data_IF_407559192838
#
_entry.id   IF_407559192838
#
_cell.length_a   1.000
_cell.length_b   1.000
_cell.length_c   1.000
_cell.angle_alpha   90.00
_cell.angle_beta   90.00
_cell.angle_gamma   90.00
#
_symmetry.space_group_name_H-M   'P 1'
#
loop_
_entity.id
_entity.type
_entity.pdbx_description
1 polymer ?
#
# COMPACT_ATOMS: atom_id res chain seq x y z
N UNK A 1 28.93 15.87 42.92
CA UNK A 1 27.33 14.38 42.50
C UNK A 1 26.35 14.94 41.50
N UNK A 2 25.82 15.82 41.78
CA UNK A 2 24.91 16.26 40.12
C UNK A 2 25.11 15.97 39.02
N UNK A 3 26.74 16.41 38.58
CA UNK A 3 27.18 15.79 37.05
C UNK A 3 27.10 14.89 36.81
N UNK A 4 27.30 13.59 37.47
CA UNK A 4 27.30 12.01 37.24
C UNK A 4 25.75 12.24 36.80
N UNK A 5 24.14 12.21 37.70
CA UNK A 5 23.32 12.08 37.20
C UNK A 5 23.00 12.72 36.36
N UNK A 6 22.99 14.19 35.61
CA UNK A 6 22.78 14.89 34.64
C UNK A 6 23.59 14.13 33.32
N UNK A 7 24.89 13.54 32.97
CA UNK A 7 25.28 12.83 32.36
C UNK A 7 24.98 11.36 32.05
N UNK A 8 24.11 10.20 33.36
CA UNK A 8 23.30 9.52 33.26
C UNK A 8 22.06 9.97 32.04
N UNK A 9 21.16 10.87 32.84
CA UNK A 9 20.01 10.86 32.19
C UNK A 9 20.56 11.24 30.75
N UNK A 10 21.45 11.63 30.52
CA UNK A 10 21.49 12.50 28.93
C UNK A 10 21.72 11.04 27.92
N UNK A 11 22.66 9.39 28.26
CA UNK A 11 23.08 8.90 28.03
C UNK A 11 21.57 7.93 27.80
N UNK A 12 20.97 7.74 29.03
CA UNK A 12 19.53 7.34 28.77
C UNK A 12 18.59 7.85 27.69
N UNK A 13 18.91 8.66 27.81
CA UNK A 13 17.79 9.55 26.63
C UNK A 13 18.51 8.93 25.01
N UNK A 14 19.78 9.51 24.65
CA UNK A 14 20.50 8.88 23.85
C UNK A 14 19.96 7.00 23.35
N UNK A 15 20.06 6.52 24.58
CA UNK A 15 19.98 4.91 24.13
C UNK A 15 18.85 4.89 23.76
N UNK A 16 17.76 5.66 24.49
CA UNK A 16 16.29 5.20 24.15
C UNK A 16 15.55 5.61 22.89
N UNK A 17 16.70 6.54 21.87
CA UNK A 17 16.42 7.41 21.00
C UNK A 17 16.72 6.57 20.02
N UNK A 18 18.40 5.98 20.28
CA UNK A 18 18.85 4.60 19.41
C UNK A 18 18.04 3.16 19.50
N UNK A 19 17.58 2.99 20.39
CA UNK A 19 16.40 2.06 20.95
C UNK A 19 17.48 0.85 21.32
N UNK A 20 18.83 1.26 21.71
CA UNK A 20 19.58 0.58 22.28
C UNK A 20 19.35 -0.29 24.10
N UNK A 21 19.33 -1.72 23.78
CA UNK A 21 18.41 -2.14 25.30
C UNK A 21 19.23 -1.47 26.35
N UNK A 22 18.48 -1.08 27.52
CA UNK A 22 18.65 -0.22 28.71
C UNK A 22 19.29 -1.02 29.55
N UNK A 23 20.16 -1.28 29.74
CA UNK A 23 20.76 -2.33 31.10
C UNK A 23 21.91 -1.47 31.84
N UNK A 24 22.53 -1.73 32.75
CA UNK A 24 23.31 -1.37 33.50
C UNK A 24 24.71 -1.50 32.83
N UNK A 25 24.98 -2.47 32.17
CA UNK A 25 25.83 -2.97 31.72
C UNK A 25 26.15 -1.93 30.48
N UNK A 26 25.41 -2.11 29.39
CA UNK A 26 25.19 -0.93 28.38
C UNK A 26 25.29 0.64 28.78
N UNK A 27 24.65 0.90 29.62
CA UNK A 27 24.56 2.13 30.41
C UNK A 27 26.20 2.59 30.77
N UNK A 28 26.66 1.45 31.32
CA UNK A 28 28.40 1.79 31.25
C UNK A 28 29.20 1.61 30.25
N UNK A 29 28.73 0.73 29.11
CA UNK A 29 29.96 0.96 27.97
C UNK A 29 29.36 2.48 27.69
N UNK A 30 28.68 2.73 27.35
CA UNK A 30 28.54 4.61 26.64
C UNK A 30 28.87 5.68 27.68
N UNK A 31 28.98 5.05 28.82
CA UNK A 31 29.60 5.68 30.32
C UNK A 31 30.91 6.27 30.57
N UNK A 32 31.60 4.93 29.52
CA UNK A 32 33.15 4.73 29.65
C UNK A 32 34.00 5.78 30.03
N UNK A 33 34.30 5.38 31.56
CA UNK A 33 35.13 7.15 31.99
C UNK A 33 34.49 7.84 33.31
N UNK A 34 33.42 7.88 33.49
CA UNK A 34 32.36 8.21 34.21
C UNK A 34 32.13 7.68 35.61
N UNK A 35 31.37 6.41 34.77
CA UNK A 35 31.37 5.07 35.95
C UNK A 35 31.64 3.67 35.25
N UNK A 36 32.19 2.84 36.35
CA UNK A 36 33.45 1.79 35.59
C UNK A 36 32.39 0.82 35.00
N UNK A 37 31.67 0.25 36.65
CA UNK A 37 30.75 -0.96 37.06
C UNK A 37 29.83 -0.53 36.73
N UNK A 38 29.21 -1.93 37.04
CA UNK A 38 27.13 -2.10 36.65
C UNK A 38 26.88 -1.89 38.10
N UNK A 39 27.96 -1.88 39.08
CA UNK A 39 27.59 -1.59 40.26
C UNK A 39 27.22 -0.30 40.80
N UNK A 40 28.03 0.53 40.09
CA UNK A 40 27.92 2.06 40.54
C UNK A 40 26.62 2.49 40.00
N UNK A 41 25.67 1.99 39.38
CA UNK A 41 24.39 2.03 39.35
C UNK A 41 23.98 1.33 40.11
N UNK A 42 23.80 0.10 39.96
CA UNK A 42 22.83 -0.93 40.78
C UNK A 42 23.18 -0.56 42.66
N UNK A 43 23.92 -0.08 43.05
CA UNK A 43 24.05 -0.04 44.19
C UNK A 43 23.60 1.74 44.99
N UNK A 44 23.07 2.51 44.36
CA UNK A 44 23.25 3.90 44.02
C UNK A 44 21.81 3.70 43.98
N UNK A 45 20.22 3.68 44.88
CA UNK A 45 19.29 3.73 44.41
C UNK A 45 18.94 5.02 43.83
N UNK A 46 18.93 6.26 43.48
CA UNK A 46 19.11 7.14 42.75
C UNK A 46 18.74 6.78 40.89
N UNK A 47 20.26 6.05 41.03
CA UNK A 47 20.94 5.81 39.41
C UNK A 47 20.28 4.57 39.22
N UNK A 48 20.09 3.61 40.57
CA UNK A 48 19.00 2.42 39.99
C UNK A 48 17.36 2.45 39.38
N UNK A 49 17.12 3.28 40.30
CA UNK A 49 15.47 4.08 39.84
C UNK A 49 15.29 4.33 38.28
N UNK A 50 16.54 5.52 38.23
CA UNK A 50 16.23 6.27 37.18
C UNK A 50 16.83 5.22 35.54
N UNK A 51 18.01 4.41 35.80
CA UNK A 51 17.99 3.29 34.58
C UNK A 51 16.77 2.41 34.51
N UNK A 52 16.01 2.09 35.47
CA UNK A 52 14.46 0.99 35.73
C UNK A 52 13.29 1.83 34.74
N UNK A 53 13.06 3.39 35.11
CA UNK A 53 12.27 4.20 34.64
C UNK A 53 12.08 4.21 33.37
N UNK A 54 13.41 4.50 32.59
CA UNK A 54 13.89 4.58 31.31
C UNK A 54 13.72 3.29 30.50
N UNK A 55 14.09 2.09 31.23
CA UNK A 55 13.67 0.52 30.90
C UNK A 55 12.59 0.08 30.78
N UNK A 56 11.73 0.53 32.00
CA UNK A 56 10.38 0.54 31.58
C UNK A 56 9.78 1.58 30.52
N UNK A 57 10.30 2.79 29.89
CA UNK A 57 9.41 3.51 28.94
C UNK A 57 9.78 2.79 27.75
N UNK A 58 11.39 1.90 27.34
CA UNK A 58 11.70 1.88 26.27
C UNK A 58 10.86 0.56 26.19
N UNK A 59 10.48 -0.42 27.11
CA UNK A 59 9.62 -1.66 27.45
C UNK A 59 7.54 -1.09 26.58
N UNK A 60 7.96 -0.10 27.28
CA UNK A 60 6.63 -0.02 26.70
C UNK A 60 5.77 0.56 25.47
N UNK A 61 7.14 1.63 24.76
CA UNK A 61 7.08 1.84 22.90
C UNK A 61 7.42 0.81 22.35
N UNK A 62 8.46 -0.12 22.90
CA UNK A 62 8.70 -1.45 22.03
C UNK A 62 7.35 -2.45 21.90
N UNK A 63 6.21 -2.43 23.35
CA UNK A 63 5.16 -3.26 22.85
C UNK A 63 4.13 -2.66 22.22
N UNK A 64 4.16 -1.36 22.47
CA UNK A 64 3.22 0.00 21.64
C UNK A 64 3.50 -0.64 19.98
N UNK A 65 4.35 -0.51 19.63
CA UNK A 65 5.08 -0.77 18.27
C UNK A 65 4.89 -2.54 17.42
N UNK A 66 5.01 -3.37 18.28
CA UNK A 66 5.03 -4.87 18.42
C UNK A 66 3.50 -4.84 17.98
N UNK A 67 2.45 -4.68 18.95
CA UNK A 67 1.13 -4.39 18.84
C UNK A 67 0.58 -3.57 17.55
N UNK A 68 1.05 -2.67 17.45
CA UNK A 68 0.80 -1.70 15.78
C UNK A 68 1.03 -2.64 14.74
N UNK A 69 2.40 -2.89 14.68
CA UNK A 69 2.59 -3.75 13.49
C UNK A 69 1.77 -5.40 13.54
N UNK A 70 1.97 -5.93 14.36
CA UNK A 70 0.93 -6.99 13.97
C UNK A 70 -0.62 -6.98 13.40
N UNK A 71 -1.25 -6.11 13.74
CA UNK A 71 -2.40 -5.44 13.90
C UNK A 71 -2.57 -5.12 12.24
N UNK A 72 -1.54 -3.92 12.32
CA UNK A 72 -1.02 -3.24 10.36
C UNK A 72 -1.47 -4.50 9.69
N UNK A 73 0.13 -4.97 9.49
CA UNK A 73 -0.03 -6.47 9.02
C UNK A 73 -1.27 -7.18 8.75
N UNK A 74 -1.71 -7.50 9.49
CA UNK A 74 -3.24 -8.34 9.13
C UNK A 74 -4.22 -7.37 8.45
N UNK A 75 -3.79 -6.16 8.94
CA UNK A 75 -5.43 -5.12 8.39
C UNK A 75 -4.64 -4.86 6.94
N UNK A 76 -3.55 -4.44 6.28
CA UNK A 76 -3.24 -4.61 5.24
C UNK A 76 -3.08 -5.84 4.47
N UNK A 77 -3.23 -6.53 5.08
CA UNK A 77 -3.06 -7.79 3.99
C UNK A 77 -5.21 -7.82 3.68
N UNK A 78 -5.75 -7.73 4.72
CA UNK A 78 -7.27 -7.63 4.51
C UNK A 78 -7.57 -6.69 3.61
N UNK A 79 -7.06 -5.62 3.53
CA UNK A 79 -7.35 -4.63 2.58
C UNK A 79 -6.55 -4.69 1.21
N UNK A 80 -6.08 -5.55 0.87
CA UNK A 80 -5.02 -5.72 -0.27
C UNK A 80 -6.32 -6.83 -0.74
N UNK A 81 -6.15 -7.54 -0.26
CA UNK A 81 -7.42 -8.91 -0.57
C UNK A 81 -8.81 -8.41 -0.82
N UNK A 82 -8.96 -7.34 -0.40
CA UNK A 82 -10.60 -6.74 -0.71
C UNK A 82 -10.21 -5.77 -2.12
N UNK A 83 -9.09 -5.25 -2.20
CA UNK A 83 -9.23 -4.09 -3.06
C UNK A 83 -8.81 -5.15 -4.81
N UNK A 84 -8.16 -6.10 -4.68
CA UNK A 84 -7.75 -7.02 -5.52
C UNK A 84 -9.31 -7.44 -5.71
N UNK A 85 -10.19 -8.25 -5.42
CA UNK A 85 -11.53 -8.73 -5.53
C UNK A 85 -12.34 -7.41 -5.97
N UNK A 86 -11.95 -6.27 -5.51
CA UNK A 86 -12.93 -5.16 -6.18
C UNK A 86 -12.01 -4.89 -7.61
N UNK A 87 -11.04 -4.89 -7.97
CA UNK A 87 -10.08 -5.13 -9.18
C UNK A 87 -11.34 -6.10 -9.99
N UNK A 88 -10.91 -7.14 -9.72
CA UNK A 88 -11.29 -8.28 -10.39
C UNK A 88 -12.79 -8.25 -10.81
N UNK A 89 -13.85 -7.70 -9.79
CA UNK A 89 -15.34 -6.89 -10.11
C UNK A 89 -15.20 -6.22 -11.56
N UNK A 90 -14.62 -4.71 -11.07
CA UNK A 90 -14.75 -4.11 -11.76
C UNK A 90 -14.10 -4.64 -13.91
N UNK A 91 -12.93 -5.40 -13.25
CA UNK A 91 -12.84 -5.47 -15.01
C UNK A 91 -14.02 -6.48 -15.54
N UNK A 92 -14.11 -7.30 -14.65
CA UNK A 92 -15.79 -7.98 -15.23
C UNK A 92 -16.39 -7.14 -15.96
N UNK A 93 -16.90 -6.03 -15.02
CA UNK A 93 -18.02 -5.15 -15.79
C UNK A 93 -17.47 -4.17 -16.45
N UNK A 94 -16.05 -3.96 -16.55
CA UNK A 94 -15.51 -3.42 -17.89
C UNK A 94 -16.13 -4.44 -19.06
N UNK A 95 -15.23 -5.68 -19.02
CA UNK A 95 -15.19 -6.35 -20.17
C UNK A 95 -16.64 -6.97 -20.77
N UNK A 96 -17.64 -7.11 -20.17
CA UNK A 96 -19.22 -7.07 -19.96
C UNK A 96 -19.81 -5.67 -20.77
N UNK A 97 -19.28 -4.68 -20.00
CA UNK A 97 -19.84 -3.41 -20.43
C UNK A 97 -19.52 -2.70 -22.29
N UNK A 98 -17.99 -3.59 -22.66
CA UNK A 98 -17.67 -3.22 -23.88
C UNK A 98 -18.50 -4.09 -24.53
N UNK A 99 -18.35 -5.81 -24.63
CA UNK A 99 -19.19 -6.44 -24.91
C UNK A 99 -20.77 -5.87 -25.31
N UNK A 100 -21.24 -5.57 -24.50
CA UNK A 100 -22.42 -4.70 -24.74
C UNK A 100 -22.68 -3.65 -25.75
N UNK A 101 -21.51 -2.99 -25.49
CA UNK A 101 -21.10 -2.17 -26.65
C UNK A 101 -20.99 -2.53 -28.16
N UNK A 102 -20.13 -3.30 -28.51
CA UNK A 102 -19.70 -4.00 -29.73
C UNK A 102 -20.77 -4.35 -30.27
N UNK A 103 -22.24 -5.51 -29.16
CA UNK A 103 -23.12 -5.89 -29.58
C UNK A 103 -24.16 -4.91 -30.26
N UNK A 104 -24.51 -3.82 -29.38
CA UNK A 104 -25.19 -2.90 -29.83
C UNK A 104 -24.77 -1.85 -31.32
N UNK A 105 -23.02 -1.65 -31.35
CA UNK A 105 -22.78 -1.56 -32.71
C UNK A 105 -23.51 -2.73 -33.78
N UNK A 106 -23.16 -3.44 -33.79
CA UNK A 106 -23.36 -4.84 -34.66
C UNK A 106 -24.91 -4.86 -34.98
N UNK A 107 -25.73 -4.59 -34.33
CA UNK A 107 -27.19 -4.83 -34.30
C UNK A 107 -27.59 -3.35 -35.32
N UNK A 108 -27.39 -2.01 -34.95
CA UNK A 108 -27.60 -0.59 -35.19
C UNK A 108 -26.65 -0.82 -37.05
N UNK A 109 -25.66 -1.02 -37.22
CA UNK A 109 -25.04 -1.66 -38.55
C UNK A 109 -26.09 -2.26 -39.05
N UNK A 110 -26.50 -3.83 -38.79
CA UNK A 110 -26.94 -4.63 -39.67
C UNK A 110 -28.70 -4.11 -39.90
N UNK A 111 -29.21 -3.49 -39.12
CA UNK A 111 -30.80 -3.06 -39.02
C UNK A 111 -30.74 -1.78 -39.74
N UNK A 112 -29.88 -0.61 -40.20
CA UNK A 112 -30.15 0.74 -40.35
C UNK A 112 -28.84 1.11 -41.68
N UNK A 113 -27.84 -0.01 -42.00
CA UNK A 113 -26.68 0.10 -42.70
C UNK A 113 -26.30 0.99 -42.47
N UNK A 114 -24.89 1.60 -43.23
CA UNK A 114 -23.64 2.30 -42.65
C UNK A 114 -23.67 3.76 -42.56
N UNK A 115 -25.41 4.33 -43.15
CA UNK A 115 -25.42 5.76 -42.97
C UNK A 115 -26.56 5.74 -41.77
N UNK A 116 -27.09 4.70 -41.39
CA UNK A 116 -28.26 5.05 -39.81
C UNK A 116 -27.00 5.12 -38.38
N UNK A 117 -26.04 3.84 -38.75
CA UNK A 117 -24.66 3.87 -37.90
C UNK A 117 -24.15 5.62 -37.45
N UNK A 118 -23.61 5.83 -39.30
CA UNK A 118 -22.51 7.15 -38.84
C UNK A 118 -23.82 8.17 -38.28
N UNK A 119 -25.04 8.32 -38.57
CA UNK A 119 -25.66 9.30 -37.83
C UNK A 119 -25.84 9.24 -36.65
N UNK A 120 -26.40 8.18 -35.68
CA UNK A 120 -26.32 7.83 -34.36
C UNK A 120 -24.87 7.74 -33.68
N UNK A 121 -24.11 7.41 -34.40
CA UNK A 121 -22.63 7.57 -33.73
C UNK A 121 -21.78 8.78 -33.98
N UNK A 122 -22.31 9.62 -34.52
CA UNK A 122 -21.45 10.93 -34.76
C UNK A 122 -21.09 11.82 -33.17
N UNK A 123 -22.31 11.63 -32.39
CA UNK A 123 -22.75 12.32 -31.51
C UNK A 123 -21.36 11.61 -30.47
N UNK A 124 -21.16 10.16 -30.50
CA UNK A 124 -20.61 9.50 -29.35
C UNK A 124 -18.98 9.19 -30.51
N UNK A 125 -18.59 9.86 -31.10
CA UNK A 125 -16.93 9.82 -31.61
C UNK A 125 -16.16 9.17 -30.22
N UNK A 126 -16.04 10.43 -29.50
CA UNK A 126 -14.86 9.95 -28.22
C UNK A 126 -15.16 8.97 -27.78
N UNK A 127 -15.99 8.04 -27.59
CA UNK A 127 -16.59 6.76 -26.93
C UNK A 127 -15.80 5.36 -27.90
N UNK A 128 -16.26 5.73 -29.35
CA UNK A 128 -16.00 4.76 -30.42
C UNK A 128 -14.19 5.15 -30.32
N UNK A 129 -13.55 6.29 -30.70
CA UNK A 129 -12.20 6.04 -30.35
C UNK A 129 -11.51 5.78 -29.03
N UNK A 130 -12.28 5.76 -27.89
CA UNK A 130 -11.55 4.65 -26.93
C UNK A 130 -11.98 3.46 -27.23
N UNK A 131 -12.74 2.64 -27.51
CA UNK A 131 -13.16 1.28 -27.39
C UNK A 131 -12.16 1.05 -28.63
N UNK A 132 -11.65 1.72 -30.05
CA UNK A 132 -10.87 1.29 -30.81
C UNK A 132 -9.56 0.82 -29.96
N UNK A 133 -9.13 2.33 -29.45
CA UNK A 133 -7.92 2.11 -28.28
C UNK A 133 -7.96 0.92 -27.23
N UNK A 134 -9.07 0.68 -26.77
CA UNK A 134 -8.92 -1.10 -26.07
C UNK A 134 -8.84 -2.05 -26.87
N UNK A 135 -8.76 -1.92 -28.42
CA UNK A 135 -8.79 -3.01 -29.11
C UNK A 135 -10.20 -3.40 -29.33
N UNK A 136 -11.98 -2.26 -29.10
CA UNK A 136 -12.50 -3.38 -28.78
C UNK A 136 -13.83 -2.96 -29.83
N UNK A 137 -13.34 -2.50 -30.69
CA UNK A 137 -14.55 -2.27 -32.26
C UNK A 137 -14.38 -4.22 -32.90
N UNK A 138 -15.43 -4.35 -33.57
CA UNK A 138 -15.31 -5.54 -33.92
C UNK A 138 -14.78 -5.11 -35.48
N UNK A 139 -13.47 -6.31 -36.10
CA UNK A 139 -13.04 -5.92 -37.07
C UNK A 139 -14.18 -6.60 -37.99
N UNK A 140 -14.83 -6.08 -39.33
CA UNK A 140 -15.54 -7.22 -39.94
C UNK A 140 -14.08 -7.46 -40.94
N UNK A 141 -13.76 -8.64 -41.21
CA UNK A 141 -13.38 -9.67 -42.47
C UNK A 141 -14.41 -9.38 -43.91
N UNK A 142 -14.62 -7.89 -44.52
CA UNK A 142 -15.20 -7.57 -45.65
C UNK A 142 -14.92 -9.15 -46.51
N UNK A 143 -16.05 -10.28 -46.67
CA UNK A 143 -16.15 -10.97 -47.77
C UNK A 143 -17.03 -10.74 -49.10
N UNK A 144 -15.94 -10.21 -50.02
CA UNK A 144 -16.63 -10.44 -51.12
C UNK A 144 -17.49 -11.42 -51.78
N UNK A 145 -18.65 -11.26 -51.49
CA UNK A 145 -19.72 -12.45 -52.12
C UNK A 145 -19.39 -12.45 -53.74
N UNK A 146 -19.33 -13.33 -54.85
CA UNK A 146 -18.78 -13.16 -55.87
C UNK A 146 -20.77 -13.02 -56.23
N UNK A 147 -19.73 -11.99 -57.56
CA UNK A 147 -21.33 -11.55 -58.68
C UNK A 147 -21.45 -13.26 -58.67
N UNK A 148 -22.66 -13.46 -58.92
CA UNK A 148 -23.41 -14.97 -59.71
C UNK A 148 -23.42 -14.40 -61.40
N UNK A 149 -22.46 -14.88 -62.08
CA UNK A 149 -22.37 -14.55 -63.66
C UNK A 149 -24.14 -15.08 -63.84
N UNK A 150 -25.07 -14.31 -64.23
CA UNK A 150 -26.51 -14.86 -65.03
C UNK A 150 -25.64 -14.89 -66.60
N UNK A 151 -26.38 -16.05 -67.14
CA UNK A 151 -26.26 -16.30 -68.58
C UNK A 151 -26.95 -15.57 -69.02
#
# INVERSE_FOLDING_TARGET
MTDKIARLEEVLEAMLVDDEKITARAVIRRMSGVLKYPTDITRNEKRKALVADYAGRQDKIRSAVERSSKSSRVELERQISLKNSEIERLRGEKELLIASHRAMILSTAEMGGFGTWKRFFDKYQAAIDALDGMGALPRAEVVRHPLSEQP
#
